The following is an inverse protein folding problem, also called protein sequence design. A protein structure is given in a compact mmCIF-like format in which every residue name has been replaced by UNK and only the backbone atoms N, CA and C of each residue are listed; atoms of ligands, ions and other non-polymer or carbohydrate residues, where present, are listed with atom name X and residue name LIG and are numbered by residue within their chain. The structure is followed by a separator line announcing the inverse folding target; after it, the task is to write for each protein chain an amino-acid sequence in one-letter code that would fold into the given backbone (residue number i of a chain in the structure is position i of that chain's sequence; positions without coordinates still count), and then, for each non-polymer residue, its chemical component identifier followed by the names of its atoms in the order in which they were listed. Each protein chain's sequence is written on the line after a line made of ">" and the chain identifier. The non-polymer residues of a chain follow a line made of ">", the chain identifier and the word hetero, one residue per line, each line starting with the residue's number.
data_IF_790735188332
#
_entry.id   IF_790735188332
#
_cell.length_a   1.000
_cell.length_b   1.000
_cell.length_c   1.000
_cell.angle_alpha   90.00
_cell.angle_beta   90.00
_cell.angle_gamma   90.00
#
_symmetry.space_group_name_H-M   'P 1'
#
loop_
_entity.id
_entity.type
_entity.pdbx_description
1 polymer ?
#
# COMPACT_ATOMS: atom_id res chain seq x y z
N UNK A 1 -35.06 53.02 -15.31
CA UNK A 1 -34.94 53.17 -14.10
C UNK A 1 -34.82 51.29 -14.42
N UNK A 2 -33.43 50.86 -14.12
CA UNK A 2 -32.86 49.61 -14.62
C UNK A 2 -33.21 48.63 -13.20
N UNK A 3 -34.38 47.95 -12.98
CA UNK A 3 -34.37 47.16 -12.00
C UNK A 3 -33.79 45.77 -12.38
N UNK A 4 -32.43 45.30 -12.65
CA UNK A 4 -31.81 44.51 -12.87
C UNK A 4 -30.96 44.18 -11.35
N UNK A 5 -30.87 45.18 -10.62
CA UNK A 5 -30.02 44.55 -9.12
C UNK A 5 -30.05 43.51 -8.51
N UNK A 6 -31.46 43.02 -8.40
CA UNK A 6 -31.95 42.16 -7.25
C UNK A 6 -31.20 40.79 -7.99
N UNK A 7 -31.43 40.30 -9.47
CA UNK A 7 -31.40 39.06 -10.14
C UNK A 7 -29.34 38.86 -9.99
N UNK A 8 -28.65 40.14 -10.42
CA UNK A 8 -27.21 39.85 -10.11
C UNK A 8 -26.94 39.93 -8.79
N UNK A 9 -27.45 40.16 -7.91
CA UNK A 9 -27.60 39.78 -6.51
C UNK A 9 -27.64 38.24 -5.91
N UNK A 10 -28.98 37.40 -6.76
CA UNK A 10 -29.48 36.14 -6.45
C UNK A 10 -28.39 35.14 -7.40
N UNK A 11 -27.53 35.90 -8.43
CA UNK A 11 -27.00 34.99 -9.23
C UNK A 11 -25.80 34.66 -8.41
N UNK A 12 -25.18 35.66 -7.66
CA UNK A 12 -24.01 35.60 -6.74
C UNK A 12 -24.30 34.75 -5.74
N UNK A 13 -25.30 34.61 -5.10
CA UNK A 13 -25.48 34.32 -3.58
C UNK A 13 -25.97 32.75 -4.01
N UNK A 14 -26.60 32.56 -5.35
CA UNK A 14 -26.59 30.98 -5.30
C UNK A 14 -24.94 30.62 -5.96
N UNK A 15 -24.05 31.21 -6.55
CA UNK A 15 -23.27 30.96 -7.16
C UNK A 15 -21.92 30.27 -5.99
N UNK A 16 -22.27 30.98 -4.95
CA UNK A 16 -21.25 31.23 -3.30
C UNK A 16 -21.62 29.66 -2.39
N UNK A 17 -22.81 29.87 -2.74
CA UNK A 17 -23.54 28.60 -2.18
C UNK A 17 -23.37 27.45 -3.03
N UNK A 18 -23.12 27.46 -4.31
CA UNK A 18 -22.71 26.32 -4.94
C UNK A 18 -21.27 25.95 -4.90
N UNK A 19 -20.76 27.14 -4.65
CA UNK A 19 -19.06 26.81 -4.29
C UNK A 19 -18.67 26.66 -3.04
N UNK A 20 -19.56 26.50 -1.87
CA UNK A 20 -19.04 26.44 -0.85
C UNK A 20 -19.78 24.90 -0.64
N UNK A 21 -21.20 24.43 -0.96
CA UNK A 21 -20.99 23.09 -1.34
C UNK A 21 -20.53 21.91 -2.20
N UNK A 22 -19.88 22.60 -2.77
CA UNK A 22 -18.51 21.97 -3.66
C UNK A 22 -17.38 21.46 -2.70
N UNK A 23 -16.68 22.65 -2.17
CA UNK A 23 -16.13 22.86 -0.75
C UNK A 23 -16.03 21.82 0.03
N UNK A 24 -17.41 22.12 0.61
CA UNK A 24 -17.41 20.92 1.93
C UNK A 24 -17.61 19.74 1.39
N UNK A 25 -17.89 19.22 -0.08
CA UNK A 25 -18.08 17.75 -0.59
C UNK A 25 -16.47 17.45 -0.03
N UNK A 26 -15.56 17.89 -1.17
CA UNK A 26 -14.47 17.62 -1.05
C UNK A 26 -13.74 17.47 -0.12
N UNK A 27 -13.70 18.80 1.23
CA UNK A 27 -13.48 18.63 2.27
C UNK A 27 -13.92 17.12 2.84
N UNK A 28 -15.04 16.80 2.99
CA UNK A 28 -15.80 16.03 3.86
C UNK A 28 -15.45 14.54 2.95
N UNK A 29 -15.13 14.31 1.94
CA UNK A 29 -15.18 13.02 1.24
C UNK A 29 -13.08 12.83 0.96
N UNK A 30 -12.56 13.85 1.69
CA UNK A 30 -11.10 13.32 2.04
C UNK A 30 -11.01 13.51 0.45
N UNK A 31 -10.73 14.24 -0.68
CA UNK A 31 -10.25 14.52 -1.81
C UNK A 31 -9.77 15.10 -2.24
N UNK A 32 -8.67 14.82 -3.41
CA UNK A 32 -7.04 15.36 -3.16
C UNK A 32 -6.80 15.62 -4.68
N UNK A 33 -6.13 16.05 -5.14
CA UNK A 33 -5.79 17.04 -6.43
C UNK A 33 -5.12 15.49 -7.49
N UNK A 34 -4.08 15.18 -5.98
CA UNK A 34 -2.84 14.60 -6.57
C UNK A 34 -3.13 12.69 -6.07
N UNK A 35 -2.93 11.90 -6.49
CA UNK A 35 -2.80 10.73 -5.68
C UNK A 35 -1.55 10.86 -4.48
N UNK A 36 0.11 11.55 -4.68
CA UNK A 36 0.83 11.54 -3.29
C UNK A 36 0.29 11.89 -2.20
N UNK A 37 -0.61 13.45 -2.66
CA UNK A 37 -0.69 14.22 -1.50
C UNK A 37 -2.29 13.57 -0.55
N UNK A 38 -3.22 12.83 -1.57
CA UNK A 38 -4.15 12.03 -0.87
C UNK A 38 -3.84 11.20 0.17
N UNK A 39 -2.32 9.98 -0.56
CA UNK A 39 -1.63 9.00 0.47
C UNK A 39 -0.66 10.11 1.72
N UNK A 40 -0.59 11.15 1.56
CA UNK A 40 0.84 11.54 2.74
C UNK A 40 -0.64 12.64 3.62
N UNK A 41 -1.69 12.93 3.41
CA UNK A 41 -2.76 13.22 3.90
C UNK A 41 -3.82 12.04 4.75
N UNK A 42 -3.50 11.26 4.57
CA UNK A 42 -3.87 10.30 4.78
C UNK A 42 -4.01 10.17 6.87
N UNK A 43 -5.40 10.09 7.35
CA UNK A 43 -4.50 10.78 8.62
C UNK A 43 -4.10 9.31 9.76
N UNK A 44 -3.88 8.22 8.93
CA UNK A 44 -3.09 7.20 9.85
C UNK A 44 -1.49 7.05 9.49
N UNK A 45 -1.21 8.17 8.65
CA UNK A 45 0.51 8.91 8.03
C UNK A 45 0.56 9.45 9.60
N UNK A 46 1.94 9.58 9.60
CA UNK A 46 2.88 10.81 10.59
C UNK A 46 2.74 11.37 9.67
N UNK A 47 3.47 13.04 9.73
CA UNK A 47 3.26 13.89 9.04
C UNK A 47 5.25 13.82 8.88
N UNK A 48 6.02 13.43 8.92
CA UNK A 48 7.51 12.97 9.17
C UNK A 48 7.38 11.84 8.33
N UNK A 49 6.42 10.95 8.00
CA UNK A 49 6.56 10.12 6.93
C UNK A 49 7.18 10.07 5.88
N UNK A 50 8.48 9.32 5.50
CA UNK A 50 9.13 9.16 4.22
C UNK A 50 8.63 8.40 3.53
N UNK A 51 8.72 8.95 2.08
CA UNK A 51 8.30 7.55 0.91
C UNK A 51 9.56 7.15 0.73
N UNK A 52 9.06 5.99 0.73
CA UNK A 52 10.16 4.85 0.31
C UNK A 52 10.16 4.42 -1.40
N UNK A 53 8.87 3.89 -1.85
CA UNK A 53 8.04 3.70 -3.14
C UNK A 53 7.19 3.94 -3.16
N UNK A 54 7.15 4.25 -4.60
CA UNK A 54 5.96 4.41 -5.34
C UNK A 54 5.45 3.55 -6.68
N UNK A 55 4.59 3.10 -6.70
CA UNK A 55 4.24 1.80 -7.33
C UNK A 55 2.53 2.39 -8.26
N UNK A 56 2.76 1.54 -10.01
CA UNK A 56 1.51 2.69 -10.82
C UNK A 56 0.76 1.04 -10.47
N UNK A 57 -0.09 0.88 -10.38
CA UNK A 57 -1.11 -0.09 -10.61
C UNK A 57 -2.16 0.41 -11.24
N UNK A 58 -2.83 0.61 -12.64
CA UNK A 58 -3.05 0.68 -13.40
C UNK A 58 -3.53 2.27 -13.19
N UNK A 59 -4.63 2.27 -12.90
CA UNK A 59 -5.28 4.09 -12.50
C UNK A 59 -5.12 4.04 -11.23
N UNK A 60 -4.84 3.46 -10.11
CA UNK A 60 -4.58 3.01 -8.68
C UNK A 60 -2.84 4.08 -8.96
N UNK A 61 -2.45 4.18 -7.46
CA UNK A 61 -0.96 4.93 -7.22
C UNK A 61 -1.17 3.73 -5.74
N UNK A 62 -0.13 3.28 -5.50
CA UNK A 62 0.31 2.32 -4.17
C UNK A 62 1.58 3.02 -3.77
N UNK A 63 1.94 3.68 -2.61
CA UNK A 63 2.35 4.19 -2.18
C UNK A 63 2.99 3.84 -0.81
N UNK A 64 4.74 3.26 -0.31
CA UNK A 64 5.14 2.48 0.67
C UNK A 64 5.69 3.50 1.68
N UNK A 65 5.64 4.18 2.83
CA UNK A 65 6.33 5.01 3.72
C UNK A 65 6.83 4.40 4.71
N UNK A 66 7.86 4.70 5.21
CA UNK A 66 8.53 4.72 6.65
C UNK A 66 7.91 6.02 7.54
N UNK A 67 6.55 4.96 8.44
CA UNK A 67 5.96 6.19 9.23
C UNK A 67 7.43 6.22 10.43
N UNK A 68 7.67 5.65 10.95
CA UNK A 68 9.07 6.04 11.96
C UNK A 68 9.85 4.39 12.02
N UNK A 69 11.24 4.98 12.72
CA UNK A 69 12.52 3.90 12.51
C UNK A 69 11.74 2.37 12.70
N UNK A 70 10.38 1.99 13.08
CA UNK A 70 10.34 0.77 12.89
C UNK A 70 9.21 0.42 12.46
N UNK A 71 8.10 1.18 11.43
CA UNK A 71 6.91 0.96 10.95
C UNK A 71 7.11 1.35 9.63
N UNK A 72 6.16 0.66 8.79
CA UNK A 72 5.82 0.70 7.46
C UNK A 72 4.86 0.82 7.10
N UNK A 73 4.07 1.72 6.35
CA UNK A 73 2.69 1.69 6.08
C UNK A 73 2.91 1.62 4.14
N UNK A 74 1.72 1.01 4.06
CA UNK A 74 1.32 1.72 2.34
C UNK A 74 0.06 1.51 2.50
N UNK A 75 -0.17 2.87 1.39
CA UNK A 75 -1.24 3.50 1.06
C UNK A 75 -2.07 3.57 -0.03
N UNK A 76 -2.96 2.98 -0.65
CA UNK A 76 -3.47 2.75 -1.96
C UNK A 76 -4.47 4.29 -2.24
N UNK A 77 -3.93 5.09 -3.36
CA UNK A 77 -4.51 6.10 -3.58
C UNK A 77 -5.77 5.69 -5.16
N UNK A 78 -6.69 5.97 -5.56
CA UNK A 78 -7.55 5.48 -5.60
C UNK A 78 -8.26 6.74 -6.73
N UNK A 79 -8.51 6.92 -8.09
CA UNK A 79 -9.06 7.79 -8.77
C UNK A 79 -10.60 8.00 -7.97
N UNK A 80 -11.21 9.60 -7.74
CA UNK A 80 -12.10 9.50 -7.44
C UNK A 80 -12.58 10.78 -8.77
N UNK A 81 -13.38 10.47 -9.80
CA UNK A 81 -13.75 11.22 -10.70
C UNK A 81 -12.14 12.49 -11.13
N UNK A 82 -12.29 13.42 -10.93
CA UNK A 82 -11.24 14.14 -11.37
C UNK A 82 -10.08 14.41 -9.88
N UNK A 83 -10.49 13.70 -8.72
CA UNK A 83 -9.94 14.00 -7.86
C UNK A 83 -9.15 12.31 -7.57
N UNK A 84 -8.72 12.71 -6.00
CA UNK A 84 -8.04 11.29 -5.79
C UNK A 84 -8.06 11.06 -4.39
N UNK A 85 -8.57 9.69 -3.73
CA UNK A 85 -8.70 9.58 -2.50
C UNK A 85 -7.65 8.48 -1.96
N UNK A 86 -7.29 8.40 -1.05
CA UNK A 86 -6.63 7.51 -0.14
C UNK A 86 -7.40 6.17 0.92
N UNK A 87 -6.53 5.03 0.78
CA UNK A 87 -7.33 3.79 2.23
C UNK A 87 -6.03 3.26 2.49
N UNK A 88 -5.92 3.29 3.46
CA UNK A 88 -4.36 1.97 4.49
C UNK A 88 -5.01 0.71 3.77
N UNK A 89 -4.09 0.50 2.92
CA UNK A 89 -3.57 -1.33 2.37
C UNK A 89 -2.62 -1.89 3.54
N UNK A 90 -2.15 -1.50 4.18
CA UNK A 90 -0.96 -2.11 5.62
C UNK A 90 -0.49 -1.43 6.25
N UNK A 91 -0.62 -2.04 7.84
CA UNK A 91 0.43 -1.00 8.50
C UNK A 91 0.91 -2.38 9.23
N UNK A 92 2.48 -2.18 9.17
CA UNK A 92 3.40 -3.39 9.84
C UNK A 92 4.39 -3.04 11.21
N UNK A 93 4.71 -3.31 11.74
CA UNK A 93 5.59 -3.05 12.36
C UNK A 93 6.93 -4.29 12.46
N UNK A 94 7.86 -3.58 12.24
CA UNK A 94 8.92 -4.03 11.93
C UNK A 94 9.26 -5.13 13.03
N UNK A 95 10.19 -6.50 12.71
CA UNK A 95 10.64 -7.00 13.76
C UNK A 95 11.96 -7.70 13.24
N UNK A 96 12.83 -6.45 14.07
CA UNK A 96 14.41 -6.58 13.73
C UNK A 96 15.25 -8.18 14.23
N UNK A 97 14.15 -8.88 14.52
CA UNK A 97 14.58 -10.08 15.08
C UNK A 97 15.00 -11.08 13.60
N UNK A 98 13.96 -10.88 12.51
CA UNK A 98 14.72 -11.68 10.97
C UNK A 98 15.01 -10.47 10.10
N UNK A 99 16.23 -11.37 9.97
CA UNK A 99 17.11 -11.11 8.67
C UNK A 99 16.14 -10.35 7.44
N UNK A 100 15.05 -10.89 7.26
CA UNK A 100 13.97 -9.98 6.12
C UNK A 100 12.72 -9.53 6.68
N UNK A 101 12.08 -8.69 6.29
CA UNK A 101 10.96 -7.96 6.98
C UNK A 101 9.94 -7.63 5.21
N UNK A 102 8.83 -7.86 6.17
CA UNK A 102 7.71 -7.24 5.36
C UNK A 102 7.18 -6.05 5.08
N UNK A 103 7.79 -5.00 4.46
CA UNK A 103 7.68 -3.39 4.47
C UNK A 103 6.55 -2.93 3.56
N UNK A 104 5.67 -3.36 2.81
CA UNK A 104 4.28 -3.50 2.05
C UNK A 104 3.51 -4.28 2.10
N UNK A 105 2.67 -4.24 1.95
CA UNK A 105 1.27 -5.17 1.48
C UNK A 105 0.23 -4.41 0.81
N UNK A 106 -0.52 -4.71 -0.63
CA UNK A 106 -1.15 -4.29 -1.17
C UNK A 106 -2.55 -5.16 -1.76
N UNK A 107 -3.71 -5.37 -1.48
CA UNK A 107 -4.71 -5.95 -2.53
C UNK A 107 -5.35 -5.08 -2.81
N UNK A 108 -5.59 -5.03 -4.11
CA UNK A 108 -6.58 -4.03 -5.07
C UNK A 108 -7.64 -4.99 -5.68
N UNK A 109 -8.86 -4.76 -5.36
CA UNK A 109 -10.08 -5.66 -5.64
C UNK A 109 -11.24 -4.49 -5.60
N UNK A 110 -10.78 -3.93 -7.46
CA UNK A 110 -11.74 -3.18 -7.95
C UNK A 110 -12.29 -3.59 -9.52
N UNK A 111 -12.91 -3.00 -9.83
CA UNK A 111 -13.84 -3.20 -11.33
C UNK A 111 -12.45 -2.96 -12.04
N UNK A 112 -11.26 -2.03 -11.95
CA UNK A 112 -10.55 -2.01 -12.96
C UNK A 112 -8.68 -2.80 -12.86
N UNK A 113 -8.53 -3.65 -11.47
CA UNK A 113 -7.61 -4.18 -11.21
C UNK A 113 -7.95 -5.60 -10.15
N UNK A 114 -7.91 -6.74 -10.11
CA UNK A 114 -7.78 -7.59 -9.34
C UNK A 114 -6.20 -8.19 -9.23
N UNK A 115 -5.28 -7.32 -7.25
CA UNK A 115 -4.07 -7.38 -7.44
C UNK A 115 -3.82 -7.36 -6.23
N UNK A 116 -2.51 -8.64 -5.75
CA UNK A 116 -1.73 -8.54 -4.96
C UNK A 116 -0.09 -8.05 -4.81
N UNK A 117 -0.04 -7.13 -4.10
CA UNK A 117 1.41 -7.24 -4.14
C UNK A 117 2.07 -7.14 -2.71
N UNK A 118 3.66 -7.83 -2.25
CA UNK A 118 4.03 -7.33 -1.51
C UNK A 118 5.03 -7.00 -1.71
N UNK A 119 6.14 -6.50 -0.47
CA UNK A 119 7.35 -5.80 -0.60
C UNK A 119 7.58 -6.41 0.41
N UNK A 120 9.07 -6.58 0.19
CA UNK A 120 10.24 -7.31 1.68
C UNK A 120 11.62 -6.46 1.20
N UNK A 121 12.19 -6.43 1.86
CA UNK A 121 13.65 -5.77 2.11
C UNK A 121 14.39 -6.60 3.43
N UNK A 122 15.77 -6.74 2.94
CA UNK A 122 16.45 -7.86 3.56
C UNK A 122 17.80 -6.78 4.54
N UNK A 123 17.58 -7.04 5.65
CA UNK A 123 18.19 -6.44 6.81
C UNK A 123 19.80 -6.92 6.97
N UNK A 124 20.17 -8.33 6.43
CA UNK A 124 21.42 -8.95 5.77
C UNK A 124 21.76 -9.20 4.70
N UNK A 125 23.27 -9.50 4.25
CA UNK A 125 23.78 -10.07 3.35
C UNK A 125 23.61 -11.67 3.17
N UNK A 126 22.66 -12.10 3.77
CA UNK A 126 22.55 -13.52 4.08
C UNK A 126 21.30 -14.02 3.10
N UNK A 127 20.62 -13.42 2.98
CA UNK A 127 19.21 -13.40 2.24
C UNK A 127 20.01 -12.84 0.52
N UNK A 128 19.81 -13.86 -0.52
CA UNK A 128 20.28 -13.58 -1.70
C UNK A 128 18.95 -13.66 -3.02
N UNK A 129 18.04 -14.16 -2.11
CA UNK A 129 16.74 -13.99 -3.25
C UNK A 129 15.78 -14.49 -2.12
N UNK A 130 14.33 -14.09 -2.99
CA UNK A 130 12.73 -14.21 -2.47
C UNK A 130 12.23 -14.91 -3.40
N UNK A 131 11.71 -16.18 -3.00
CA UNK A 131 11.10 -16.81 -4.04
C UNK A 131 9.31 -16.68 -3.94
N UNK A 132 8.97 -16.19 -4.59
CA UNK A 132 7.31 -15.94 -4.49
C UNK A 132 5.93 -16.40 -5.57
N UNK A 133 5.07 -17.07 -4.71
CA UNK A 133 4.35 -16.45 -6.29
C UNK A 133 3.30 -18.22 -6.44
N UNK A 134 2.15 -18.22 -7.00
CA UNK A 134 1.16 -18.90 -6.94
C UNK A 134 2.43 -20.57 -7.31
N UNK A 135 1.31 -21.59 -7.20
CA UNK A 135 1.92 -22.66 -7.49
C UNK A 135 2.21 -23.08 -9.16
N UNK A 136 3.08 -23.43 -10.09
CA UNK A 136 3.41 -23.12 -11.26
C UNK A 136 4.17 -21.86 -11.83
N UNK A 137 3.77 -20.69 -11.29
CA UNK A 137 3.85 -19.43 -11.41
C UNK A 137 4.40 -18.62 -10.41
N UNK A 138 5.93 -19.39 -10.05
CA UNK A 138 6.71 -18.68 -8.92
C UNK A 138 7.72 -17.97 -9.40
N UNK A 139 8.17 -16.31 -9.12
CA UNK A 139 9.03 -15.74 -9.34
C UNK A 139 10.33 -15.62 -8.26
N UNK A 140 11.62 -15.58 -8.30
CA UNK A 140 12.86 -15.50 -7.93
C UNK A 140 13.38 -14.14 -7.89
N UNK A 141 13.59 -13.44 -7.15
CA UNK A 141 13.96 -12.36 -7.42
C UNK A 141 15.41 -12.35 -6.28
N UNK A 142 16.16 -11.34 -6.81
CA UNK A 142 17.23 -10.97 -6.17
C UNK A 142 16.99 -10.24 -5.23
N UNK A 143 17.52 -10.56 -3.99
CA UNK A 143 17.63 -9.36 -2.72
C UNK A 143 18.72 -8.72 -2.90
N UNK A 144 18.60 -7.00 -2.18
CA UNK A 144 20.21 -6.54 -2.24
C UNK A 144 20.28 -5.43 -0.83
N UNK A 145 20.98 -5.71 0.03
CA UNK A 145 20.54 -5.08 1.12
C UNK A 145 20.63 -4.04 1.64
N UNK A 146 19.43 -3.90 2.42
CA UNK A 146 18.80 -2.06 2.62
C UNK A 146 17.65 -1.84 1.14
N UNK A 147 17.88 -2.36 0.12
CA UNK A 147 16.56 -2.40 -1.30
C UNK A 147 14.85 -2.88 -0.70
N UNK A 148 14.06 -2.78 -1.12
CA UNK A 148 12.97 -3.03 -0.98
C UNK A 148 12.47 -3.51 -2.96
N UNK A 149 12.29 -4.75 -2.29
CA UNK A 149 11.97 -5.49 -3.37
C UNK A 149 10.57 -5.26 -3.55
N UNK A 150 9.73 -5.65 -4.97
CA UNK A 150 8.24 -5.56 -4.90
C UNK A 150 7.98 -6.81 -6.04
N UNK A 151 7.09 -7.23 -5.38
CA UNK A 151 6.33 -8.80 -6.16
C UNK A 151 4.79 -8.31 -6.01
N UNK A 152 4.34 -8.70 -7.46
CA UNK A 152 3.00 -8.36 -7.45
C UNK A 152 2.30 -9.14 -8.47
N UNK A 153 0.90 -9.53 -8.41
CA UNK A 153 0.28 -10.60 -9.17
C UNK A 153 -0.79 -10.01 -9.68
N UNK A 154 -1.63 -10.14 -10.71
CA UNK A 154 -2.98 -9.95 -11.08
C UNK A 154 -3.56 -11.17 -11.01
N UNK A 155 -4.74 -11.19 -10.82
CA UNK A 155 -5.59 -12.16 -10.67
C UNK A 155 -6.16 -12.63 -9.20
N UNK A 156 -7.19 -13.12 -8.80
CA UNK A 156 -8.05 -13.60 -7.71
C UNK A 156 -6.90 -14.23 -6.53
N UNK A 157 -5.68 -14.25 -5.85
CA UNK A 157 -5.00 -14.27 -5.80
C UNK A 157 -5.37 -14.38 -3.92
N UNK A 158 -5.34 -15.02 -2.73
CA UNK A 158 -4.88 -14.43 -1.73
C UNK A 158 -3.30 -15.00 -1.02
N UNK A 159 -3.05 -14.13 0.22
CA UNK A 159 -1.85 -14.23 0.91
C UNK A 159 -1.29 -15.31 0.94
N UNK A 160 -2.15 -16.78 0.93
CA UNK A 160 -1.55 -18.31 1.24
C UNK A 160 -1.54 -18.89 0.02
N UNK A 161 -1.48 -18.14 -1.32
CA UNK A 161 -1.39 -18.88 -2.26
C UNK A 161 -0.24 -18.34 -3.03
N UNK A 162 0.23 -17.44 -2.11
CA UNK A 162 1.98 -16.91 -2.71
C UNK A 162 2.77 -17.57 -2.30
N UNK A 163 3.04 -17.94 -0.81
CA UNK A 163 4.04 -18.59 -0.50
C UNK A 163 5.43 -18.19 -0.61
N UNK A 164 5.48 -16.76 0.00
CA UNK A 164 7.10 -16.53 -0.06
C UNK A 164 7.91 -17.36 0.71
N UNK A 165 9.57 -17.58 0.18
CA UNK A 165 10.30 -18.16 0.51
C UNK A 165 11.62 -17.34 0.04
N UNK A 166 12.25 -17.08 1.58
CA UNK A 166 13.33 -16.34 1.60
C UNK A 166 14.74 -17.29 1.26
N UNK A 167 15.79 -17.03 0.18
CA UNK A 167 16.91 -18.06 0.18
C UNK A 167 18.46 -17.62 0.31
N UNK A 168 19.23 -18.38 0.50
CA UNK A 168 20.86 -18.10 0.60
C UNK A 168 21.37 -18.16 -0.72
N UNK A 169 22.07 -17.86 -0.61
CA UNK A 169 22.95 -18.00 -2.19
C UNK A 169 23.05 -19.05 -2.74
N UNK A 170 23.42 -19.84 -2.16
CA UNK A 170 22.99 -21.55 -2.94
C UNK A 170 21.32 -21.88 -2.81
N UNK A 171 20.70 -21.04 -2.84
CA UNK A 171 19.05 -21.03 -2.77
C UNK A 171 18.53 -22.05 -1.87
N UNK A 172 18.96 -22.31 -0.53
CA UNK A 172 18.82 -23.41 0.53
C UNK A 172 17.56 -22.39 1.14
N UNK A 173 16.73 -22.30 1.60
CA UNK A 173 15.40 -22.11 2.83
C UNK A 173 16.11 -21.54 3.61
N UNK A 174 15.86 -20.12 4.19
CA UNK A 174 15.90 -19.47 5.38
C UNK A 174 14.88 -19.36 6.46
N UNK A 175 13.67 -18.42 5.64
CA UNK A 175 12.61 -18.63 6.12
C UNK A 175 11.82 -18.35 4.90
N UNK A 176 10.15 -18.72 5.63
CA UNK A 176 9.14 -18.40 4.86
C UNK A 176 8.32 -17.84 5.55
N UNK A 177 6.84 -16.95 4.54
CA UNK A 177 6.48 -16.16 5.17
C UNK A 177 4.94 -16.70 5.46
N UNK A 178 3.98 -16.59 6.19
CA UNK A 178 2.92 -17.23 5.83
C UNK A 178 2.71 -17.30 7.98
N UNK A 179 1.71 -18.36 8.26
CA UNK A 179 1.01 -18.34 9.69
C UNK A 179 2.10 -19.35 10.22
N UNK A 180 2.48 -19.48 11.41
CA UNK A 180 3.75 -19.95 12.38
C UNK A 180 3.06 -21.47 12.25
N UNK A 181 3.87 -22.94 12.01
CA UNK A 181 3.32 -23.77 11.75
C UNK A 181 3.06 -24.72 13.38
N UNK A 182 3.33 -23.89 14.21
CA UNK A 182 3.71 -24.30 15.84
C UNK A 182 2.01 -23.37 16.65
N UNK A 183 1.30 -23.20 15.85
CA UNK A 183 0.15 -22.20 16.22
C UNK A 183 -1.16 -23.27 15.54
N UNK A 184 -2.43 -23.30 16.83
CA UNK A 184 -3.23 -24.19 16.36
C UNK A 184 -4.28 -23.01 15.40
N UNK A 185 -4.07 -22.00 14.98
CA UNK A 185 -5.28 -21.14 14.76
C UNK A 185 -4.36 -19.49 13.49
N UNK A 186 -4.90 -19.77 12.35
CA UNK A 186 -4.41 -19.11 11.32
C UNK A 186 -5.36 -17.34 11.86
N UNK A 187 -4.70 -16.56 12.09
CA UNK A 187 -5.27 -15.09 12.24
C UNK A 187 -4.36 -14.20 10.95
N UNK A 188 -5.17 -14.03 10.08
CA UNK A 188 -3.93 -13.10 9.03
C UNK A 188 -3.23 -11.85 9.32
N UNK A 189 -3.28 -11.68 11.13
CA UNK A 189 -2.42 -10.57 11.82
C UNK A 189 -1.19 -11.02 12.19
N UNK A 190 -1.32 -12.06 11.82
CA UNK A 190 0.17 -13.11 12.79
C UNK A 190 1.18 -13.51 11.19
N UNK A 191 0.10 -12.84 10.39
CA UNK A 191 1.42 -13.60 8.75
C UNK A 191 2.74 -12.62 8.92
N UNK A 192 3.67 -13.77 9.30
CA UNK A 192 5.45 -13.23 9.17
C UNK A 192 6.16 -13.85 8.54
N UNK A 193 7.38 -13.41 8.73
CA UNK A 193 8.63 -14.41 8.48
C UNK A 193 9.22 -15.69 9.75
N UNK A 194 9.64 -16.69 9.36
CA UNK A 194 9.51 -17.66 10.07
C UNK A 194 10.52 -18.33 9.68
N UNK A 195 11.55 -19.09 10.76
CA UNK A 195 12.88 -19.40 10.35
C UNK A 195 12.29 -20.82 9.81
N UNK A 196 13.33 -21.39 8.89
CA UNK A 196 12.93 -23.10 8.65
C UNK A 196 13.73 -23.72 9.33
N UNK A 197 13.51 -24.52 10.06
CA UNK A 197 13.64 -25.35 11.28
C UNK A 197 14.35 -26.45 10.09
#
# INVERSE_FOLDING_TARGET
>A
MNKRKPVKKLIGIVFFILVFVFACTVFFLDLHLTPLNAAKKNNYIHKNAVLLKEINARENKIYIFQDNEQSYKTVISKPFGPFWKSEIAFNYQSNLKNDIETVGYAKINDQTINMLMLAFKTNTNDIKYVEAGPDGERFLRPMHLGNIEIFYWEGKLNERDINPIALSADKKPKYYYGFSKDEQYDDLRTIQWHEYH
#
